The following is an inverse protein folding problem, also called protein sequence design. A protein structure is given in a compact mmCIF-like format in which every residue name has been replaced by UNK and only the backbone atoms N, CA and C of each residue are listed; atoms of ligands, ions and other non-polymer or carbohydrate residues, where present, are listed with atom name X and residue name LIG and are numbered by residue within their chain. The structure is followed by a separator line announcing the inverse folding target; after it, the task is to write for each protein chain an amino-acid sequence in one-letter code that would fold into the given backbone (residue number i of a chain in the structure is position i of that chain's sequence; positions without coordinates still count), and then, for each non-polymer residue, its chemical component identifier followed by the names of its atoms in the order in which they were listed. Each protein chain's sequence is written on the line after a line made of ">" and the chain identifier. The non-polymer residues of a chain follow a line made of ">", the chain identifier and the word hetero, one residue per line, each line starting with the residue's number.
data_IF_860398773308
#
_entry.id   IF_860398773308
#
_cell.length_a   1.000
_cell.length_b   1.000
_cell.length_c   1.000
_cell.angle_alpha   90.00
_cell.angle_beta   90.00
_cell.angle_gamma   90.00
#
_symmetry.space_group_name_H-M   'P 1'
#
loop_
_entity.id
_entity.type
_entity.pdbx_description
1 polymer ?
#
# COMPACT_ATOMS: atom_id res chain seq x y z
N UNK A 1 -61.10 -45.31 33.84
CA UNK A 1 -61.07 -44.60 32.56
C UNK A 1 -60.78 -43.10 32.86
N UNK A 2 -59.92 -42.53 32.60
CA UNK A 2 -58.62 -42.18 31.99
C UNK A 2 -59.47 -40.37 31.66
N UNK A 3 -58.11 -39.47 32.13
CA UNK A 3 -58.74 -38.05 32.07
C UNK A 3 -57.36 -37.33 32.60
N UNK A 4 -56.25 -37.77 32.04
CA UNK A 4 -54.87 -36.73 32.38
C UNK A 4 -54.78 -35.22 32.05
N UNK A 5 -54.11 -34.83 32.66
CA UNK A 5 -53.59 -33.32 32.97
C UNK A 5 -51.95 -33.17 33.09
N UNK A 6 -51.32 -32.82 31.99
CA UNK A 6 -49.96 -32.80 31.96
C UNK A 6 -49.59 -31.56 32.44
N UNK A 7 -49.00 -31.35 33.13
CA UNK A 7 -48.12 -29.31 33.74
C UNK A 7 -46.89 -29.40 32.41
N UNK A 8 -47.71 -27.95 32.26
CA UNK A 8 -46.37 -27.54 30.78
C UNK A 8 -44.63 -27.04 30.89
N UNK A 9 -44.49 -27.63 30.15
CA UNK A 9 -42.88 -27.31 29.99
C UNK A 9 -42.50 -25.51 30.42
N UNK A 10 -41.57 -25.56 30.99
CA UNK A 10 -41.08 -24.10 31.41
C UNK A 10 -40.07 -23.87 29.91
N UNK A 11 -40.54 -22.35 29.16
CA UNK A 11 -40.09 -21.93 28.02
C UNK A 11 -38.51 -21.79 28.48
N UNK A 12 -37.21 -21.96 27.77
CA UNK A 12 -35.98 -21.96 27.46
C UNK A 12 -36.15 -20.42 27.04
N UNK A 13 -35.39 -19.33 28.20
CA UNK A 13 -35.23 -18.22 27.95
C UNK A 13 -33.83 -18.18 27.22
N UNK A 14 -33.89 -17.99 25.75
CA UNK A 14 -32.50 -17.95 25.41
C UNK A 14 -31.98 -16.62 25.67
N UNK A 15 -30.79 -16.29 26.19
CA UNK A 15 -29.77 -15.07 26.85
C UNK A 15 -29.49 -14.92 25.18
N UNK A 16 -30.35 -13.73 24.82
CA UNK A 16 -29.63 -12.66 23.26
C UNK A 16 -28.37 -11.77 24.46
N UNK A 17 -26.99 -13.00 24.37
CA UNK A 17 -25.96 -11.62 24.79
C UNK A 17 -25.65 -10.76 23.71
N UNK A 18 -26.10 -9.67 23.90
CA UNK A 18 -25.86 -8.53 23.03
C UNK A 18 -24.45 -7.90 22.64
N UNK A 19 -24.33 -8.00 21.23
CA UNK A 19 -22.83 -7.42 20.66
C UNK A 19 -22.42 -6.21 21.01
N UNK A 20 -21.15 -6.03 21.79
CA UNK A 20 -20.61 -4.58 22.27
C UNK A 20 -20.87 -4.32 20.91
N UNK A 21 -21.32 -2.83 20.57
CA UNK A 21 -21.06 -2.11 19.34
C UNK A 21 -19.73 -2.04 19.39
N UNK A 22 -19.08 -2.02 18.27
CA UNK A 22 -17.66 -1.81 17.78
C UNK A 22 -17.45 -0.41 17.88
N UNK A 23 -16.11 -0.26 18.91
CA UNK A 23 -15.92 1.28 19.38
C UNK A 23 -15.30 1.83 18.29
N UNK A 24 -16.30 2.66 17.57
CA UNK A 24 -15.37 3.50 16.14
C UNK A 24 -14.31 4.16 17.15
N UNK A 25 -13.38 4.19 16.17
CA UNK A 25 -11.81 4.66 16.31
C UNK A 25 -12.21 6.38 16.39
N UNK A 26 -11.73 7.08 17.34
CA UNK A 26 -12.36 8.94 17.52
C UNK A 26 -11.19 9.18 16.31
N UNK A 27 -12.12 10.06 15.16
CA UNK A 27 -10.86 10.55 14.55
C UNK A 27 -10.70 12.07 15.25
N UNK A 28 -9.35 12.04 15.64
CA UNK A 28 -8.93 13.44 15.99
C UNK A 28 -8.14 14.16 14.90
N UNK A 29 -9.31 15.47 14.74
CA UNK A 29 -8.68 16.46 14.00
C UNK A 29 -7.95 17.23 14.27
N UNK A 30 -6.66 16.66 13.79
CA UNK A 30 -5.57 17.88 13.23
C UNK A 30 -4.37 16.65 12.87
N UNK A 31 -3.68 16.01 11.75
CA UNK A 31 -2.39 15.89 10.87
C UNK A 31 -2.39 14.22 11.56
N UNK A 32 -2.04 13.33 10.74
CA UNK A 32 -1.53 11.93 10.72
C UNK A 32 -2.60 10.88 11.48
N UNK A 33 -3.36 10.12 11.39
CA UNK A 33 -3.95 9.34 11.83
C UNK A 33 -3.39 8.11 11.76
N UNK A 34 -2.49 7.25 12.53
CA UNK A 34 -2.02 6.06 12.40
C UNK A 34 -2.46 4.69 13.18
N UNK A 35 -3.01 3.70 12.20
CA UNK A 35 -3.92 2.64 12.64
C UNK A 35 -3.14 1.47 13.17
N UNK A 36 -2.68 1.22 14.26
CA UNK A 36 -2.18 -0.02 14.06
C UNK A 36 -2.94 -1.13 14.66
N UNK A 37 -2.65 -2.35 13.90
CA UNK A 37 -2.82 -3.75 14.71
C UNK A 37 -2.04 -4.77 15.27
N UNK A 38 -2.06 -5.15 15.88
CA UNK A 38 -0.96 -5.74 16.72
C UNK A 38 -0.65 -7.15 16.29
N UNK A 39 -2.25 -8.16 15.78
CA UNK A 39 -2.16 -9.70 16.17
C UNK A 39 -2.47 -10.19 14.73
N UNK A 40 -1.22 -9.38 13.70
CA UNK A 40 -1.90 -10.41 12.10
C UNK A 40 0.12 -10.58 11.98
N UNK A 41 0.61 -11.97 12.18
CA UNK A 41 1.76 -12.07 12.08
C UNK A 41 2.02 -12.10 10.45
N UNK A 42 2.56 -10.83 10.04
CA UNK A 42 2.87 -10.58 8.81
C UNK A 42 4.30 -11.42 8.25
N UNK A 43 4.11 -11.81 7.18
CA UNK A 43 5.19 -12.70 6.38
C UNK A 43 6.38 -11.80 6.35
N UNK A 44 7.53 -12.09 6.58
CA UNK A 44 8.62 -11.59 6.32
C UNK A 44 9.12 -10.96 5.55
N UNK A 45 8.69 -10.89 4.18
CA UNK A 45 8.54 -10.38 2.63
C UNK A 45 8.04 -9.21 2.78
N UNK A 46 7.00 -8.71 3.41
CA UNK A 46 5.77 -7.82 3.08
C UNK A 46 6.73 -5.99 2.91
N UNK A 47 6.04 -6.02 1.77
CA UNK A 47 6.36 -4.24 0.96
C UNK A 47 5.03 -3.22 1.63
N UNK A 48 5.56 -2.45 1.56
CA UNK A 48 4.23 -1.33 1.48
C UNK A 48 3.86 -1.16 0.62
N UNK A 49 2.39 -0.49 0.28
CA UNK A 49 2.25 -0.48 -0.59
C UNK A 49 1.18 1.35 0.02
N UNK A 50 1.28 2.35 -1.03
CA UNK A 50 0.63 3.73 -0.95
C UNK A 50 -0.63 3.79 -1.84
N UNK A 51 -1.76 4.45 -1.41
CA UNK A 51 -2.61 4.96 -2.62
C UNK A 51 -2.92 6.28 -2.57
N UNK A 52 -2.84 7.42 -3.39
CA UNK A 52 -2.88 8.89 -3.77
C UNK A 52 -4.49 8.96 -4.17
N UNK A 53 -5.15 9.49 -3.60
CA UNK A 53 -6.44 9.69 -4.75
C UNK A 53 -6.36 11.01 -5.75
N UNK A 54 -7.85 10.77 -6.31
CA UNK A 54 -7.56 11.96 -7.36
C UNK A 54 -7.51 13.51 -6.76
N UNK A 55 -8.06 13.85 -5.80
CA UNK A 55 -8.29 15.07 -5.15
C UNK A 55 -7.47 15.59 -4.55
N UNK A 56 -5.92 14.88 -3.90
CA UNK A 56 -4.73 14.83 -3.56
C UNK A 56 -3.56 14.71 -4.70
N UNK A 57 -3.85 13.62 -5.23
CA UNK A 57 -2.96 13.89 -7.01
C UNK A 57 -3.40 15.65 -7.26
N UNK A 58 -3.97 16.18 -7.24
CA UNK A 58 -4.44 17.98 -7.82
C UNK A 58 -4.35 18.62 -6.86
N UNK A 59 -4.18 18.56 -5.59
CA UNK A 59 -3.75 19.22 -4.66
C UNK A 59 -2.83 19.63 -4.22
N UNK A 60 -2.03 18.18 -3.78
CA UNK A 60 -0.73 18.62 -3.34
C UNK A 60 0.28 17.21 -3.98
N UNK A 61 0.08 16.93 -5.43
CA UNK A 61 0.71 16.36 -6.16
C UNK A 61 2.60 16.06 -6.14
N UNK A 62 2.93 17.49 -6.30
CA UNK A 62 4.34 18.41 -5.82
C UNK A 62 5.18 17.02 -4.70
N UNK A 63 4.07 17.99 -3.52
CA UNK A 63 4.14 17.04 -2.21
C UNK A 63 4.30 16.30 -2.27
N UNK A 64 3.58 15.30 -2.83
CA UNK A 64 3.43 13.64 -2.26
C UNK A 64 4.67 13.04 -3.16
N UNK A 65 4.89 13.73 -4.49
CA UNK A 65 6.18 13.18 -5.20
C UNK A 65 7.40 13.22 -4.53
N UNK A 66 8.06 14.63 -3.47
CA UNK A 66 8.79 14.83 -3.14
C UNK A 66 9.06 13.56 -1.83
N UNK A 67 7.69 13.70 -1.31
CA UNK A 67 7.82 12.51 0.06
C UNK A 67 7.82 11.02 -0.58
N UNK A 68 7.20 10.47 -1.72
CA UNK A 68 7.61 9.09 -2.09
C UNK A 68 8.92 9.04 -2.47
N UNK A 69 9.75 9.88 -3.33
CA UNK A 69 10.80 9.44 -3.65
C UNK A 69 12.00 9.25 -2.74
N UNK A 70 11.60 10.39 -1.41
CA UNK A 70 12.22 10.00 0.20
C UNK A 70 11.76 9.19 0.51
N UNK A 71 10.83 8.39 0.95
CA UNK A 71 10.72 7.27 1.16
C UNK A 71 10.95 6.31 0.55
N UNK A 72 11.22 5.79 -0.94
CA UNK A 72 12.00 4.51 -1.75
C UNK A 72 13.10 4.26 -1.43
N UNK A 73 14.05 5.58 -1.22
CA UNK A 73 15.29 6.01 -1.17
C UNK A 73 16.14 6.22 0.08
N UNK A 74 14.76 6.24 0.96
CA UNK A 74 15.56 5.99 2.44
C UNK A 74 16.47 5.12 2.65
N UNK A 75 17.78 5.11 3.00
CA UNK A 75 18.50 3.69 3.48
C UNK A 75 18.65 2.66 1.83
N UNK A 76 18.80 3.84 0.61
CA UNK A 76 18.94 2.94 -0.19
C UNK A 76 17.94 1.50 -0.62
N UNK A 77 16.52 2.03 0.00
CA UNK A 77 15.18 1.22 -0.80
C UNK A 77 15.80 -0.87 0.07
N UNK A 78 16.19 -0.29 1.01
CA UNK A 78 16.34 -2.07 1.78
C UNK A 78 15.41 -2.26 3.12
N UNK A 79 14.42 -1.15 3.26
CA UNK A 79 13.49 -1.67 4.25
C UNK A 79 12.64 -2.08 3.57
N UNK A 80 11.91 -2.92 4.42
CA UNK A 80 10.49 -3.46 4.28
C UNK A 80 9.49 -2.89 4.36
N UNK A 81 9.48 -1.49 4.78
CA UNK A 81 8.11 -0.66 4.85
C UNK A 81 8.50 0.65 3.17
N UNK A 82 9.46 0.10 2.58
CA UNK A 82 9.82 1.00 1.80
C UNK A 82 8.45 0.73 0.64
N UNK A 83 8.04 1.96 0.44
CA UNK A 83 6.75 1.84 -0.59
C UNK A 83 7.07 1.35 -2.20
N UNK A 84 7.32 0.33 -2.23
CA UNK A 84 7.60 -0.39 -3.62
C UNK A 84 6.20 -0.52 -4.26
N UNK A 85 5.04 -0.26 -3.96
CA UNK A 85 3.39 -0.45 -4.53
C UNK A 85 3.17 1.12 -4.40
N UNK A 86 3.31 1.94 -5.59
CA UNK A 86 2.09 3.23 -5.54
C UNK A 86 0.83 3.41 -6.40
N UNK A 87 -0.10 3.28 -6.00
CA UNK A 87 -1.62 3.60 -6.83
C UNK A 87 -1.89 4.95 -7.07
N UNK A 88 -1.59 5.15 -8.07
CA UNK A 88 -1.78 6.98 -8.87
C UNK A 88 -3.16 6.82 -9.92
N UNK A 89 -3.66 8.53 -9.94
CA UNK A 89 -5.20 8.31 -11.18
C UNK A 89 -4.11 8.51 -12.23
N UNK A 90 -4.31 7.59 -13.03
CA UNK A 90 -4.41 7.62 -14.34
C UNK A 90 -4.27 8.88 -15.20
N UNK A 91 -3.66 9.77 -15.49
CA UNK A 91 -3.83 11.24 -16.54
C UNK A 91 -3.47 12.05 -15.61
N UNK A 92 -3.35 12.07 -14.37
CA UNK A 92 -2.24 12.89 -13.34
C UNK A 92 -1.17 13.54 -13.37
N UNK A 93 -0.90 14.42 -13.47
CA UNK A 93 0.75 14.94 -13.49
C UNK A 93 1.62 14.73 -12.34
N UNK A 94 0.94 13.92 -11.41
CA UNK A 94 1.52 13.39 -10.01
C UNK A 94 2.92 12.32 -11.04
N UNK A 95 2.70 11.61 -12.02
CA UNK A 95 3.19 10.33 -12.25
C UNK A 95 4.56 11.05 -13.17
N UNK A 96 4.79 12.35 -13.60
CA UNK A 96 5.37 13.21 -14.18
C UNK A 96 6.14 13.78 -12.71
N UNK A 97 5.79 13.85 -11.80
CA UNK A 97 6.30 14.85 -10.37
C UNK A 97 7.22 14.02 -9.92
N UNK A 98 6.27 12.55 -9.67
CA UNK A 98 7.08 11.03 -9.11
C UNK A 98 8.60 11.07 -9.91
N UNK A 99 8.57 10.85 -11.36
CA UNK A 99 9.93 10.26 -11.84
C UNK A 99 10.29 11.64 -11.72
N UNK A 100 10.01 12.84 -11.98
CA UNK A 100 11.15 13.73 -11.85
C UNK A 100 11.72 14.11 -10.63
N UNK A 101 11.30 13.68 -9.28
CA UNK A 101 11.76 13.79 -8.33
C UNK A 101 12.70 12.25 -7.75
N UNK A 102 12.67 11.43 -8.59
CA UNK A 102 13.24 9.88 -8.61
C UNK A 102 14.69 10.54 -9.45
N UNK A 103 14.43 10.66 -10.79
CA UNK A 103 15.66 10.26 -11.84
C UNK A 103 16.66 10.96 -11.23
N UNK A 104 17.20 12.01 -10.09
CA UNK A 104 18.51 12.75 -10.36
C UNK A 104 18.90 12.51 -8.62
N UNK A 105 18.20 11.09 -8.29
CA UNK A 105 18.69 10.42 -6.95
C UNK A 105 20.44 9.65 -7.54
N UNK A 106 21.61 9.97 -6.89
CA UNK A 106 22.63 9.89 -6.81
C UNK A 106 22.13 7.98 -6.55
N UNK A 107 23.04 6.96 -6.95
CA UNK A 107 23.90 6.12 -6.48
C UNK A 107 23.85 5.91 -5.30
N UNK A 108 23.13 4.61 -4.20
CA UNK A 108 23.39 4.46 -3.31
C UNK A 108 24.25 2.93 -2.54
N UNK A 109 25.40 2.96 -2.02
CA UNK A 109 25.83 1.58 -1.42
C UNK A 109 25.11 0.57 -1.33
N UNK A 110 25.08 -0.87 -1.65
CA UNK A 110 24.41 -2.13 -1.50
C UNK A 110 25.10 -2.48 -0.22
N UNK A 111 24.29 -3.52 0.25
CA UNK A 111 24.80 -3.99 1.52
C UNK A 111 25.78 -5.26 0.65
N UNK A 112 25.60 -5.70 -0.44
CA UNK A 112 26.99 -6.41 -1.18
C UNK A 112 26.49 -6.94 -2.84
N UNK A 113 27.16 -7.53 -3.36
CA UNK A 113 26.83 -7.39 -4.58
C UNK A 113 26.23 -8.62 -4.92
N UNK A 114 25.96 -9.34 -4.61
CA UNK A 114 24.37 -10.54 -4.32
C UNK A 114 23.13 -9.65 -4.44
N UNK A 115 22.94 -9.23 -3.74
CA UNK A 115 22.05 -7.80 -2.88
C UNK A 115 21.62 -7.03 -4.64
N UNK A 116 22.33 -6.59 -4.88
CA UNK A 116 22.07 -5.71 -6.18
C UNK A 116 22.38 -6.11 -7.20
N UNK A 117 22.90 -7.34 -7.79
CA UNK A 117 22.87 -8.29 -8.84
C UNK A 117 21.31 -8.58 -8.83
N UNK A 118 20.44 -9.41 -7.25
CA UNK A 118 19.18 -9.48 -7.38
C UNK A 118 18.16 -8.56 -7.58
N UNK A 119 18.54 -7.20 -6.88
CA UNK A 119 17.41 -6.20 -7.41
C UNK A 119 17.33 -6.05 -8.99
N UNK A 120 18.87 -6.09 -9.27
CA UNK A 120 18.63 -5.40 -10.69
C UNK A 120 17.75 -6.49 -11.88
N UNK A 121 18.42 -7.74 -11.34
CA UNK A 121 17.61 -8.61 -12.10
C UNK A 121 16.35 -8.51 -11.80
N UNK A 122 15.51 -8.40 -10.63
CA UNK A 122 14.29 -8.61 -10.69
C UNK A 122 13.52 -7.23 -11.19
N UNK A 123 14.61 -5.84 -11.27
CA UNK A 123 13.58 -4.84 -12.03
C UNK A 123 13.74 -4.81 -13.19
N UNK A 124 14.89 -5.88 -14.04
CA UNK A 124 14.86 -6.06 -15.57
C UNK A 124 13.68 -7.08 -16.14
N UNK A 125 13.50 -8.16 -14.80
CA UNK A 125 12.21 -8.78 -15.27
C UNK A 125 10.83 -8.36 -15.14
N UNK A 126 10.46 -7.11 -14.54
CA UNK A 126 9.41 -6.35 -14.20
C UNK A 126 8.95 -5.47 -16.04
N UNK A 127 10.37 -5.08 -15.73
CA UNK A 127 10.34 -4.09 -17.17
C UNK A 127 10.45 -4.58 -18.33
N UNK A 128 10.35 -6.00 -18.39
CA UNK A 128 10.37 -6.64 -19.91
C UNK A 128 8.75 -7.25 -19.59
N UNK A 129 7.92 -7.01 -18.76
CA UNK A 129 6.82 -7.56 -19.14
C UNK A 129 5.79 -6.77 -19.87
N UNK A 130 5.01 -7.34 -20.76
CA UNK A 130 4.12 -6.40 -21.77
C UNK A 130 3.10 -5.35 -21.25
N UNK A 131 3.28 -4.44 -21.67
CA UNK A 131 2.94 -2.73 -20.61
C UNK A 131 3.19 -1.97 -19.48
N UNK A 132 4.46 -2.70 -19.06
CA UNK A 132 4.99 -2.11 -18.40
C UNK A 132 6.08 -1.39 -19.15
N UNK A 133 6.07 -0.12 -18.10
CA UNK A 133 6.64 1.21 -18.85
C UNK A 133 7.91 1.82 -17.79
N UNK A 134 8.94 2.02 -18.56
CA UNK A 134 10.25 2.46 -17.72
C UNK A 134 10.13 4.03 -17.53
N UNK A 135 10.01 4.64 -16.48
CA UNK A 135 9.69 5.58 -16.21
C UNK A 135 11.01 6.45 -16.06
N UNK A 136 11.84 6.18 -14.93
CA UNK A 136 13.29 6.05 -14.09
C UNK A 136 14.08 4.87 -14.35
N UNK A 137 14.83 4.89 -15.43
CA UNK A 137 15.72 4.01 -15.73
C UNK A 137 16.94 4.26 -16.39
N UNK A 138 18.28 3.79 -15.56
CA UNK A 138 19.26 4.34 -15.90
C UNK A 138 19.97 3.71 -17.71
N UNK A 139 20.68 4.22 -18.54
CA UNK A 139 21.25 4.16 -19.34
C UNK A 139 22.06 2.90 -19.07
N UNK A 140 23.07 3.03 -18.21
CA UNK A 140 23.62 1.78 -17.15
C UNK A 140 23.10 1.13 -16.59
N UNK A 141 22.44 -0.27 -16.93
CA UNK A 141 21.56 -0.91 -16.41
C UNK A 141 22.21 -1.51 -14.92
N UNK A 142 23.15 -1.81 -15.12
CA UNK A 142 23.96 -2.37 -14.20
C UNK A 142 24.31 -1.35 -12.53
N UNK A 143 24.34 0.25 -12.91
CA UNK A 143 24.26 1.18 -12.04
C UNK A 143 23.17 0.94 -11.10
N UNK A 144 23.33 0.91 -9.55
CA UNK A 144 22.13 0.69 -8.62
C UNK A 144 21.81 1.93 -7.87
N UNK A 145 21.08 2.27 -8.95
CA UNK A 145 20.18 3.78 -8.63
C UNK A 145 18.40 3.46 -8.73
N UNK A 146 17.62 4.59 -7.91
CA UNK A 146 16.45 4.43 -8.06
C UNK A 146 15.59 4.04 -9.64
N UNK A 147 14.69 3.27 -9.48
CA UNK A 147 14.24 2.69 -10.73
C UNK A 147 12.30 3.08 -10.47
N UNK A 148 11.80 3.40 -11.27
CA UNK A 148 10.08 3.74 -11.95
C UNK A 148 9.73 2.94 -12.70
N UNK A 149 8.83 2.22 -12.47
CA UNK A 149 8.19 1.18 -13.09
C UNK A 149 6.69 1.63 -13.38
N UNK A 150 6.18 1.69 -14.93
CA UNK A 150 4.22 2.38 -14.42
C UNK A 150 3.96 1.02 -15.21
N UNK A 151 2.54 0.56 -14.74
CA UNK A 151 1.76 -0.99 -15.28
C UNK A 151 0.18 -0.11 -15.18
N UNK A 152 -0.72 -0.60 -16.24
CA UNK A 152 -2.18 0.04 -15.77
C UNK A 152 -2.13 -1.16 -14.78
N UNK A 153 -3.25 -1.04 -13.34
CA UNK A 153 -3.85 -1.81 -12.58
C UNK A 153 -4.27 -2.93 -13.24
N UNK A 154 -4.89 -3.00 -14.25
CA UNK A 154 -5.81 -4.16 -14.95
C UNK A 154 -4.50 -5.36 -15.57
N UNK A 155 -3.41 -4.76 -15.31
CA UNK A 155 -2.23 -5.72 -15.15
C UNK A 155 -1.32 -6.28 -13.86
N UNK A 156 -1.90 -5.62 -13.15
CA UNK A 156 -1.40 -5.73 -11.92
C UNK A 156 -1.83 -7.31 -11.33
N UNK A 157 -0.97 -8.01 -10.59
CA UNK A 157 -1.26 -9.39 -10.15
C UNK A 157 0.08 -9.47 -8.93
N UNK A 158 -0.82 -10.49 -8.55
CA UNK A 158 0.05 -10.88 -6.77
C UNK A 158 1.24 -11.46 -7.04
N UNK A 159 1.60 -12.19 -8.62
CA UNK A 159 2.75 -12.48 -8.62
C UNK A 159 4.21 -11.17 -8.95
N UNK A 160 3.36 -9.98 -9.72
CA UNK A 160 3.94 -8.91 -9.96
C UNK A 160 3.80 -8.14 -8.87
N UNK A 161 3.04 -8.42 -7.95
CA UNK A 161 3.65 -7.72 -6.74
C UNK A 161 4.81 -8.44 -5.82
N UNK A 162 4.69 -9.56 -5.67
CA UNK A 162 5.94 -10.45 -5.30
C UNK A 162 7.06 -10.17 -5.56
N UNK A 163 7.58 -10.21 -6.92
CA UNK A 163 8.21 -9.74 -7.75
C UNK A 163 9.15 -8.49 -7.39
N UNK A 164 8.32 -7.83 -7.10
CA UNK A 164 8.51 -5.65 -7.02
C UNK A 164 9.16 -6.18 -5.47
N UNK A 165 7.92 -7.10 -4.38
CA UNK A 165 9.08 -7.55 -3.54
C UNK A 165 10.06 -7.95 -3.03
N UNK A 166 10.41 -8.59 -3.92
CA UNK A 166 12.09 -9.43 -3.92
C UNK A 166 12.82 -8.28 -4.24
N UNK A 167 12.59 -7.18 -4.58
CA UNK A 167 13.88 -6.52 -4.87
C UNK A 167 14.06 -5.43 -4.06
N UNK A 168 15.19 -6.01 -2.85
CA UNK A 168 15.90 -5.23 -2.02
C UNK A 168 16.80 -3.98 -2.57
N UNK A 169 15.92 -3.23 -3.33
CA UNK A 169 16.58 -1.67 -3.32
C UNK A 169 15.42 -0.59 -3.61
N UNK A 170 15.83 0.56 -4.27
CA UNK A 170 14.88 1.62 -4.61
C UNK A 170 14.04 1.54 -5.46
N UNK A 171 13.24 0.60 -6.12
CA UNK A 171 12.44 0.27 -7.00
C UNK A 171 10.55 0.67 -6.76
N UNK A 172 10.15 1.78 -6.96
CA UNK A 172 8.98 1.82 -7.15
C UNK A 172 8.46 0.92 -8.72
N UNK A 173 7.13 0.51 -8.08
CA UNK A 173 6.33 0.41 -9.41
C UNK A 173 5.00 1.02 -8.66
N UNK A 174 4.94 1.68 -9.81
CA UNK A 174 3.57 3.30 -10.19
C UNK A 174 2.22 2.16 -11.10
N UNK A 175 1.31 1.81 -9.49
CA UNK A 175 0.29 1.51 -10.86
C UNK A 175 -1.11 2.04 -10.82
N UNK A 176 -1.05 2.33 -11.99
CA UNK A 176 -2.09 3.44 -12.59
C UNK A 176 -3.83 3.00 -12.91
N UNK A 177 -4.20 3.81 -11.88
CA UNK A 177 -5.92 3.28 -11.93
C UNK A 177 -7.06 4.44 -12.29
N UNK A 178 -7.72 3.63 -13.26
CA UNK A 178 -8.88 4.68 -13.63
C UNK A 178 -9.85 5.29 -12.91
N UNK A 179 -10.18 4.26 -12.16
CA UNK A 179 -11.05 4.71 -10.92
C UNK A 179 -10.75 4.26 -9.81
N UNK A 180 -10.93 5.33 -8.94
CA UNK A 180 -10.36 4.86 -7.25
C UNK A 180 -11.39 3.73 -6.37
N UNK A 181 -12.57 3.62 -7.44
CA UNK A 181 -13.56 2.14 -6.94
C UNK A 181 -13.15 1.15 -7.53
N UNK A 182 -12.09 1.07 -8.19
CA UNK A 182 -11.23 -0.29 -8.60
C UNK A 182 -10.23 -0.94 -7.52
N UNK A 183 -9.80 0.48 -6.91
CA UNK A 183 -8.25 -0.10 -5.97
C UNK A 183 -8.57 -0.79 -4.81
N UNK A 184 -9.68 -0.71 -4.02
CA UNK A 184 -10.15 -1.93 -2.81
C UNK A 184 -9.71 -3.02 -3.45
N UNK A 185 -10.59 -3.61 -5.14
CA UNK A 185 -10.03 -4.69 -5.15
C UNK A 185 -8.72 -5.60 -5.77
N UNK A 186 -8.20 -4.35 -6.31
CA UNK A 186 -6.51 -4.82 -6.45
C UNK A 186 -6.05 -4.76 -5.29
N UNK A 187 -5.61 -3.64 -4.32
CA UNK A 187 -5.48 -3.99 -2.79
C UNK A 187 -5.61 -5.49 -2.49
N UNK A 188 -7.00 -5.88 -2.41
CA UNK A 188 -7.33 -7.10 -1.20
C UNK A 188 -7.26 -8.24 -2.68
N UNK A 189 -6.60 -8.17 -4.21
CA UNK A 189 -5.64 -9.34 -4.57
C UNK A 189 -4.57 -9.37 -3.98
N UNK A 190 -3.66 -8.71 -3.46
CA UNK A 190 -2.17 -8.57 -3.17
C UNK A 190 -2.26 -9.13 -2.05
N UNK A 191 -1.01 -9.70 -1.84
CA UNK A 191 -0.63 -10.42 -0.41
C UNK A 191 -0.75 -9.16 0.62
N UNK A 192 -0.51 -9.75 1.48
CA UNK A 192 -0.42 -8.62 3.00
C UNK A 192 0.55 -8.21 2.90
N UNK A 193 0.33 -6.87 3.37
CA UNK A 193 1.29 -5.43 3.57
C UNK A 193 1.97 -5.06 4.78
N UNK A 194 3.28 -5.23 4.90
CA UNK A 194 3.75 -4.53 6.34
C UNK A 194 3.17 -3.20 6.61
N UNK A 195 2.94 -2.41 5.52
CA UNK A 195 2.30 -1.01 6.12
C UNK A 195 1.59 -0.45 4.89
N UNK A 196 0.40 0.18 4.91
CA UNK A 196 -0.39 0.92 3.39
C UNK A 196 -0.48 2.69 4.06
N UNK A 197 -0.53 3.10 3.11
CA UNK A 197 -0.88 4.39 3.24
C UNK A 197 -1.92 4.69 2.25
N UNK A 198 -2.75 5.76 2.95
CA UNK A 198 -3.37 6.83 1.86
C UNK A 198 -3.21 8.16 1.94
N UNK A 199 -2.84 8.68 0.84
CA UNK A 199 -2.81 10.15 0.61
C UNK A 199 -4.18 10.67 0.25
N UNK A 200 -4.91 11.31 0.89
CA UNK A 200 -6.26 11.77 0.44
C UNK A 200 -6.91 13.32 1.08
N UNK A 201 -7.80 13.79 0.12
CA UNK A 201 -8.34 14.88 0.55
C UNK A 201 -9.70 15.37 1.65
N UNK A 202 -9.67 15.91 2.51
CA UNK A 202 -10.87 15.95 3.58
C UNK A 202 -12.20 15.90 2.68
N UNK A 203 -12.26 16.50 0.99
CA UNK A 203 -13.69 16.29 1.05
C UNK A 203 -14.34 14.92 0.19
N UNK A 204 -13.02 14.35 0.19
CA UNK A 204 -13.35 12.71 -0.82
C UNK A 204 -13.53 12.05 0.72
N UNK A 205 -13.25 12.08 2.05
CA UNK A 205 -13.34 11.26 2.57
C UNK A 205 -14.69 9.97 3.40
N UNK A 206 -15.84 10.67 2.70
CA UNK A 206 -16.99 9.52 2.55
C UNK A 206 -17.35 9.02 1.62
N UNK A 207 -16.09 9.10 0.46
CA UNK A 207 -16.16 7.78 -0.64
C UNK A 207 -14.98 6.74 -0.07
N UNK A 208 -14.05 7.16 0.70
CA UNK A 208 -12.73 6.27 1.06
C UNK A 208 -13.43 5.12 2.20
N UNK A 209 -14.39 4.83 2.43
CA UNK A 209 -14.92 3.66 3.58
C UNK A 209 -14.49 2.44 2.89
N UNK A 210 -14.54 2.23 1.90
CA UNK A 210 -14.49 0.85 1.13
C UNK A 210 -13.00 0.84 1.32
N UNK A 211 -12.30 1.77 0.48
CA UNK A 211 -10.84 1.70 0.34
C UNK A 211 -10.08 1.57 1.81
N UNK A 212 -10.47 2.74 2.46
CA UNK A 212 -9.79 2.37 3.68
C UNK A 212 -9.98 1.15 4.50
N UNK A 213 -10.99 0.14 4.64
CA UNK A 213 -11.63 -0.79 4.89
C UNK A 213 -10.44 -1.81 4.30
N UNK A 214 -10.50 -1.94 2.73
CA UNK A 214 -9.62 -2.73 2.46
C UNK A 214 -8.16 -2.69 2.67
N UNK A 215 -7.67 -1.63 2.63
CA UNK A 215 -6.37 -1.18 3.01
C UNK A 215 -5.99 -1.84 4.38
N UNK A 216 -6.98 -1.42 5.45
CA UNK A 216 -7.22 -1.71 6.68
C UNK A 216 -6.76 -3.60 7.03
N UNK A 217 -7.58 -4.04 6.46
CA UNK A 217 -7.52 -5.78 5.93
C UNK A 217 -6.81 -6.49 5.87
N UNK A 218 -5.90 -5.29 4.97
CA UNK A 218 -4.82 -6.24 4.02
C UNK A 218 -3.35 -5.50 4.69
N UNK A 219 -3.39 -4.92 5.80
CA UNK A 219 -2.08 -4.13 6.42
C UNK A 219 -2.19 -4.51 7.36
N UNK A 220 -0.72 -4.47 8.00
CA UNK A 220 -0.32 -4.41 9.94
C UNK A 220 -0.33 -3.11 10.26
N UNK A 221 -0.46 -2.08 9.25
CA UNK A 221 -0.39 -0.94 9.84
C UNK A 221 -0.47 0.17 8.79
N UNK A 222 -1.47 1.29 9.13
CA UNK A 222 -2.60 1.86 8.20
C UNK A 222 -2.34 3.45 8.44
N UNK A 223 -1.19 4.21 7.58
CA UNK A 223 -1.30 5.88 7.24
C UNK A 223 -2.00 6.57 6.32
N UNK A 224 -2.52 7.67 7.37
CA UNK A 224 -3.37 8.51 6.57
C UNK A 224 -2.20 10.18 6.58
N UNK A 225 -2.43 10.04 5.06
CA UNK A 225 -1.50 11.43 4.72
C UNK A 225 0.21 11.35 5.04
N UNK A 226 0.54 10.49 5.23
CA UNK A 226 2.00 9.98 5.92
C UNK A 226 2.76 8.87 5.15
N UNK A 227 3.96 9.02 4.84
CA UNK A 227 4.69 7.75 4.03
C UNK A 227 5.06 6.74 5.63
N UNK A 228 5.38 5.72 5.15
CA UNK A 228 5.79 4.29 5.73
C UNK A 228 7.19 4.45 6.46
N UNK A 229 7.12 4.98 7.10
CA UNK A 229 8.75 5.39 8.04
C UNK A 229 9.41 3.58 8.34
N UNK A 230 10.65 3.76 8.14
CA UNK A 230 11.80 2.89 8.14
C UNK A 230 11.66 2.18 9.60
N UNK A 231 11.58 3.31 10.52
CA UNK A 231 10.92 2.71 11.65
C UNK A 231 9.58 3.84 12.51
N UNK A 232 9.11 2.44 13.54
CA UNK A 232 7.70 3.22 13.79
C UNK A 232 7.87 4.65 14.21
N UNK A 233 6.42 5.05 14.54
CA UNK A 233 6.26 6.80 15.47
C UNK A 233 7.39 5.92 16.88
N UNK A 234 7.95 7.08 17.12
CA UNK A 234 9.24 7.16 17.94
C UNK A 234 8.09 7.28 19.27
#
# INVERSE_FOLDING_TARGET
>A
MSGAVLPGTPAEEEDEAAVPPARNPRVHEAGGSVVLRPDRALSATATAAVVVTPAAADARGAEIAQGYAASLTLGAGRFRTDPGLLFVPAGHSIVYEIAWQVRDIPAAPTLNARIAEGCLSGAGRLADLPGARKLVWPDDETTFVPRLLALDGSALTPALSDAARECFGPLGLVVLYQRLEAVPEMVSALPDQSTVALHAEPQETRRLTRLAKALSEHSGRFLWNDWPAAYGPL
#
